data_IF_369428588063
#
_entry.id   IF_369428588063
#
_cell.length_a   1.000
_cell.length_b   1.000
_cell.length_c   1.000
_cell.angle_alpha   90.00
_cell.angle_beta   90.00
_cell.angle_gamma   90.00
#
_symmetry.space_group_name_H-M   'P 1'
#
loop_
_entity.id
_entity.type
_entity.pdbx_description
1 polymer ?
#
# COMPACT_ATOMS: atom_id res chain seq x y z
N UNK A 1 -13.98 -1.28 13.10
CA UNK A 1 -13.83 0.10 13.24
C UNK A 1 -13.46 0.96 12.10
N UNK A 2 -12.70 0.63 11.10
CA UNK A 2 -13.28 1.29 10.18
C UNK A 2 -13.99 0.68 8.84
N UNK A 3 -15.53 1.31 8.81
CA UNK A 3 -16.59 0.60 7.86
C UNK A 3 -16.59 1.88 6.90
N UNK A 4 -16.71 2.20 6.17
CA UNK A 4 -16.33 2.68 4.80
C UNK A 4 -17.86 2.61 4.44
N UNK A 5 -19.22 1.63 4.53
CA UNK A 5 -20.21 1.28 4.24
C UNK A 5 -21.26 2.23 4.68
N UNK A 6 -21.23 2.86 5.95
CA UNK A 6 -21.94 3.90 5.92
C UNK A 6 -21.85 5.53 5.17
N UNK A 7 -20.78 5.71 5.34
CA UNK A 7 -20.34 6.51 3.57
C UNK A 7 -21.23 6.04 2.45
N UNK A 8 -20.90 4.87 1.79
CA UNK A 8 -21.66 4.47 0.70
C UNK A 8 -22.72 4.64 0.86
N UNK A 9 -23.36 4.36 1.87
CA UNK A 9 -25.10 4.28 2.12
C UNK A 9 -25.48 6.00 1.93
N UNK A 10 -24.54 6.92 2.05
CA UNK A 10 -25.16 8.25 2.44
C UNK A 10 -25.48 8.72 0.81
N UNK A 11 -24.32 7.95 -0.32
CA UNK A 11 -23.89 8.69 -1.69
C UNK A 11 -25.45 7.65 -1.65
N UNK A 12 -25.44 6.51 -1.74
CA UNK A 12 -26.69 5.38 -2.67
C UNK A 12 -27.71 6.03 -2.45
N UNK A 13 -28.13 6.96 -0.82
CA UNK A 13 -29.47 7.39 -1.01
C UNK A 13 -29.08 8.91 -1.35
N UNK A 14 -28.66 9.49 -1.18
CA UNK A 14 -28.75 10.91 -1.95
C UNK A 14 -29.08 10.21 -3.66
N UNK A 15 -28.66 9.63 -4.33
CA UNK A 15 -28.33 9.17 -5.92
C UNK A 15 -29.79 8.00 -6.44
N UNK A 16 -29.98 7.79 -5.07
CA UNK A 16 -31.36 6.19 -5.64
C UNK A 16 -30.55 4.98 -5.99
N UNK A 17 -29.08 4.86 -5.93
CA UNK A 17 -29.00 3.54 -6.83
C UNK A 17 -29.17 2.66 -5.98
N UNK A 18 -29.47 1.30 -7.14
CA UNK A 18 -29.29 0.16 -6.48
C UNK A 18 -28.05 -0.06 -6.44
N UNK A 19 -27.92 -0.46 -4.28
CA UNK A 19 -26.71 -0.48 -3.71
C UNK A 19 -26.93 -2.16 -3.04
N UNK A 20 -25.40 -2.69 -3.35
CA UNK A 20 -25.00 -3.82 -3.00
C UNK A 20 -23.98 -3.46 -2.11
N UNK A 21 -24.19 -4.34 -1.18
CA UNK A 21 -22.93 -4.75 -0.04
C UNK A 21 -21.98 -6.01 0.16
N UNK A 22 -21.07 -6.48 0.69
CA UNK A 22 -20.26 -7.55 0.84
C UNK A 22 -20.05 -7.55 1.80
N UNK A 23 -19.61 -8.55 2.96
CA UNK A 23 -18.86 -7.93 4.16
C UNK A 23 -17.97 -9.54 4.37
N UNK A 24 -17.05 -9.78 4.23
CA UNK A 24 -16.15 -10.54 4.04
C UNK A 24 -15.09 -11.13 5.36
N UNK A 25 -15.55 -12.71 5.86
CA UNK A 25 -14.83 -12.86 6.94
C UNK A 25 -13.78 -13.22 7.03
N UNK A 26 -12.79 -12.98 8.12
CA UNK A 26 -11.34 -13.69 8.16
C UNK A 26 -11.18 -14.83 7.57
N UNK A 27 -11.81 -16.28 7.86
CA UNK A 27 -11.39 -16.94 7.00
C UNK A 27 -12.14 -17.06 5.41
N UNK A 28 -13.32 -16.41 5.04
CA UNK A 28 -12.89 -16.15 3.40
C UNK A 28 -11.84 -15.30 2.50
N UNK A 29 -11.41 -14.38 3.29
CA UNK A 29 -10.36 -13.54 3.12
C UNK A 29 -9.02 -14.41 3.27
N UNK A 30 -8.06 -15.20 4.09
CA UNK A 30 -7.24 -15.91 3.74
C UNK A 30 -7.34 -17.04 3.29
N UNK A 31 -8.05 -17.97 3.07
CA UNK A 31 -8.80 -18.99 2.14
C UNK A 31 -8.52 -18.42 0.18
N UNK A 32 -9.03 -17.36 0.36
CA UNK A 32 -8.71 -16.43 -1.02
C UNK A 32 -7.18 -17.03 -1.58
N UNK A 33 -6.72 -16.44 -0.53
CA UNK A 33 -4.80 -15.90 -0.96
C UNK A 33 -4.56 -16.68 -1.72
N UNK A 34 -4.16 -18.38 -1.92
CA UNK A 34 -3.58 -18.83 -2.85
C UNK A 34 -4.32 -18.88 -4.46
N UNK A 35 -5.78 -18.38 -4.29
CA UNK A 35 -6.18 -18.14 -5.75
C UNK A 35 -5.52 -16.90 -6.71
N UNK A 36 -5.81 -15.70 -5.52
CA UNK A 36 -5.62 -14.18 -6.03
C UNK A 36 -4.21 -14.25 -6.13
N UNK A 37 -3.09 -14.76 -5.16
CA UNK A 37 -1.68 -14.86 -5.80
C UNK A 37 -1.64 -15.52 -6.55
N UNK A 38 -2.58 -16.54 -7.18
CA UNK A 38 -2.54 -16.64 -8.88
C UNK A 38 -2.31 -16.15 -10.13
N UNK A 39 -3.54 -15.48 -9.60
CA UNK A 39 -4.80 -14.84 -10.10
C UNK A 39 -3.33 -13.16 -10.80
N UNK A 40 -2.43 -12.96 -9.67
CA UNK A 40 -1.91 -11.62 -9.37
C UNK A 40 -0.67 -11.90 -10.54
N UNK A 41 -0.33 -13.40 -10.45
CA UNK A 41 1.48 -13.77 -11.02
C UNK A 41 2.09 -13.49 -10.29
N UNK A 42 2.07 -12.71 -8.76
CA UNK A 42 3.02 -11.92 -7.88
C UNK A 42 2.56 -11.98 -6.33
N UNK A 43 3.44 -12.27 -5.56
CA UNK A 43 3.24 -12.17 -4.28
C UNK A 43 2.22 -10.95 -4.02
N UNK A 44 1.02 -11.06 -3.08
CA UNK A 44 -0.06 -9.71 -3.32
C UNK A 44 0.58 -8.39 -2.35
N UNK A 45 0.92 -7.19 -2.51
CA UNK A 45 1.36 -6.21 -1.97
C UNK A 45 0.51 -5.74 -1.16
N UNK A 46 -1.03 -6.00 -1.34
CA UNK A 46 -1.90 -4.70 -0.84
C UNK A 46 -2.76 -5.92 -0.17
N UNK A 47 -3.17 -5.65 0.81
CA UNK A 47 -4.46 -7.00 1.83
C UNK A 47 -5.90 -6.50 1.12
N UNK A 48 -5.52 -5.13 0.94
CA UNK A 48 -7.10 -4.38 -0.43
C UNK A 48 -7.77 -5.29 -1.06
N UNK A 49 -6.52 -5.53 -1.89
CA UNK A 49 -6.63 -7.01 -3.40
C UNK A 49 -7.53 -8.05 -2.35
N UNK A 50 -7.56 -8.62 -1.73
CA UNK A 50 -8.66 -9.77 -1.42
C UNK A 50 -10.02 -8.92 -1.32
N UNK A 51 -10.36 -7.94 -0.68
CA UNK A 51 -11.44 -7.31 -0.50
C UNK A 51 -12.32 -6.98 -2.26
N UNK A 52 -10.98 -6.53 -2.69
CA UNK A 52 -11.55 -5.79 -4.04
C UNK A 52 -11.90 -7.33 -4.92
N UNK A 53 -11.32 -8.07 -4.74
CA UNK A 53 -11.97 -9.25 -5.27
C UNK A 53 -13.41 -9.67 -4.95
N UNK A 54 -13.03 -9.51 -3.53
CA UNK A 54 -14.96 -10.11 -3.45
C UNK A 54 -15.79 -8.84 -3.72
N UNK A 55 -15.59 -7.38 -3.76
CA UNK A 55 -16.27 -6.67 -4.11
C UNK A 55 -16.81 -6.81 -5.83
N UNK A 56 -15.50 -7.24 -6.48
CA UNK A 56 -16.01 -7.69 -7.69
C UNK A 56 -17.08 -9.16 -8.41
N UNK A 57 -16.25 -9.84 -7.29
CA UNK A 57 -17.02 -10.61 -7.21
C UNK A 57 -18.40 -10.83 -7.13
N UNK A 58 -19.08 -9.99 -6.39
CA UNK A 58 -20.33 -9.53 -6.40
C UNK A 58 -21.05 -8.64 -7.51
N UNK A 59 -20.04 -7.77 -8.12
CA UNK A 59 -20.43 -7.07 -9.06
C UNK A 59 -20.92 -7.65 -10.32
N UNK A 60 -19.92 -9.25 -10.68
CA UNK A 60 -19.62 -10.16 -11.42
C UNK A 60 -21.13 -10.56 -11.63
N UNK A 61 -22.51 -10.46 -10.57
CA UNK A 61 -23.26 -11.45 -10.39
C UNK A 61 -24.48 -10.47 -11.05
N UNK A 62 -24.50 -9.04 -11.47
CA UNK A 62 -24.86 -8.02 -11.73
C UNK A 62 -25.02 -7.15 -13.07
N UNK A 63 -23.02 -7.36 -13.33
CA UNK A 63 -22.58 -6.27 -14.17
C UNK A 63 -21.39 -7.40 -15.24
N UNK A 64 -21.12 -6.51 -16.08
CA UNK A 64 -19.76 -7.06 -16.96
C UNK A 64 -18.71 -5.55 -16.74
N UNK A 65 -19.34 -4.33 -16.51
CA UNK A 65 -18.08 -3.18 -16.28
C UNK A 65 -18.60 -2.50 -15.31
N UNK A 66 -17.40 -2.02 -14.52
CA UNK A 66 -17.50 -1.29 -13.55
C UNK A 66 -16.32 0.08 -14.07
N UNK A 67 -17.18 1.11 -13.14
CA UNK A 67 -16.31 2.14 -13.15
C UNK A 67 -15.27 2.52 -11.74
N UNK A 68 -14.58 2.79 -11.37
CA UNK A 68 -13.14 2.77 -10.30
C UNK A 68 -13.16 4.20 -10.22
N UNK A 69 -12.53 4.65 -8.82
CA UNK A 69 -11.81 6.11 -8.48
C UNK A 69 -10.46 5.73 -8.61
N UNK A 70 -9.69 4.79 -9.16
CA UNK A 70 -8.34 5.06 -9.12
C UNK A 70 -7.39 5.98 -10.10
N UNK A 71 -6.49 6.98 -10.18
CA UNK A 71 -5.67 7.33 -10.18
C UNK A 71 -5.90 8.87 -9.50
N UNK A 72 -7.21 9.43 -9.06
CA UNK A 72 -7.23 10.70 -8.24
C UNK A 72 -6.49 10.95 -7.51
N UNK A 73 -6.21 10.07 -6.61
CA UNK A 73 -5.02 10.23 -5.55
C UNK A 73 -3.39 10.90 -6.45
N UNK A 74 -3.01 10.44 -7.47
CA UNK A 74 -1.79 10.41 -7.66
C UNK A 74 -1.94 11.83 -8.83
N UNK A 75 -3.37 12.12 -9.22
CA UNK A 75 -3.45 13.30 -10.33
C UNK A 75 -3.63 14.62 -9.31
N UNK A 76 -4.27 13.80 -8.32
CA UNK A 76 -4.75 15.35 -7.78
C UNK A 76 -4.31 15.39 -6.04
N UNK A 77 -3.05 14.97 -5.69
CA UNK A 77 -2.39 15.26 -4.64
C UNK A 77 -3.35 14.49 -3.65
N UNK A 78 -3.77 13.30 -4.10
CA UNK A 78 -4.90 12.83 -2.44
C UNK A 78 -4.37 11.70 -1.11
N UNK A 79 -3.06 12.00 -1.55
CA UNK A 79 -2.26 11.08 -0.10
C UNK A 79 -1.63 12.22 0.85
N UNK A 80 -1.77 12.24 1.96
CA UNK A 80 -1.26 12.69 2.86
C UNK A 80 0.29 12.82 3.13
N UNK A 81 0.66 11.66 2.47
CA UNK A 81 2.46 11.68 2.43
C UNK A 81 3.00 12.95 1.42
N UNK A 82 2.51 12.95 0.68
CA UNK A 82 2.89 14.60 -0.32
C UNK A 82 3.07 15.50 0.56
N UNK A 83 1.85 15.93 1.43
CA UNK A 83 2.47 16.92 2.50
C UNK A 83 3.33 16.76 3.25
N UNK A 84 3.61 15.21 4.01
CA UNK A 84 4.65 14.93 4.88
C UNK A 84 5.91 15.14 4.38
N UNK A 85 6.02 14.47 3.67
CA UNK A 85 7.29 14.49 2.95
C UNK A 85 7.84 16.20 2.21
N UNK A 86 7.08 17.17 1.77
CA UNK A 86 7.57 18.73 1.28
C UNK A 86 7.70 18.99 2.43
N UNK A 87 7.06 18.94 3.68
CA UNK A 87 7.63 19.56 4.78
C UNK A 87 8.93 18.94 5.51
N UNK A 88 8.85 17.75 5.32
CA UNK A 88 10.21 17.44 5.73
C UNK A 88 11.29 17.37 4.75
N UNK A 89 11.33 17.67 3.93
CA UNK A 89 12.21 17.75 2.66
C UNK A 89 12.71 19.53 2.96
N UNK A 90 11.54 20.34 3.24
CA UNK A 90 11.68 21.51 3.52
C UNK A 90 12.69 21.97 4.96
N UNK A 91 12.24 21.35 6.21
CA UNK A 91 12.65 21.82 7.02
C UNK A 91 14.36 20.94 6.85
N UNK A 92 13.93 19.63 6.99
CA UNK A 92 15.73 19.23 6.88
C UNK A 92 16.67 19.74 5.98
N UNK A 93 16.76 20.39 4.85
CA UNK A 93 17.41 20.90 4.07
C UNK A 93 17.75 22.07 5.17
N UNK A 94 16.98 22.88 5.85
CA UNK A 94 17.06 23.91 7.05
C UNK A 94 17.99 23.67 8.27
N UNK A 95 17.21 22.53 8.62
CA UNK A 95 18.05 21.87 9.62
C UNK A 95 19.74 21.36 9.71
N UNK A 96 19.78 21.03 8.00
CA UNK A 96 21.09 20.55 7.74
C UNK A 96 22.06 22.09 7.43
N UNK A 97 21.74 23.06 7.13
CA UNK A 97 22.49 24.08 7.04
C UNK A 97 22.71 24.51 8.31
N UNK A 98 21.75 24.77 9.38
CA UNK A 98 21.55 25.13 10.35
C UNK A 98 22.84 24.88 11.43
N UNK A 99 22.42 22.79 11.54
CA UNK A 99 23.04 22.88 12.49
C UNK A 99 24.41 21.69 12.14
N UNK A 100 25.28 21.52 13.11
CA UNK A 100 26.46 21.01 12.97
C UNK A 100 26.82 19.64 12.97
N UNK A 101 27.13 18.60 12.03
CA UNK A 101 26.55 17.28 11.92
C UNK A 101 27.14 16.42 13.49
N UNK A 102 28.04 16.83 14.23
CA UNK A 102 28.01 16.28 15.75
C UNK A 102 27.11 16.38 16.62
N UNK A 103 25.88 17.70 16.59
CA UNK A 103 24.54 17.78 17.44
C UNK A 103 23.60 17.10 16.07
N UNK A 104 23.52 17.15 15.05
CA UNK A 104 22.64 15.93 14.72
C UNK A 104 23.06 15.22 14.69
N UNK A 105 24.07 13.85 14.86
CA UNK A 105 24.12 12.75 15.42
C UNK A 105 23.45 12.63 17.05
N UNK A 106 24.17 13.25 17.54
CA UNK A 106 23.60 13.42 18.80
C UNK A 106 21.75 13.47 19.34
N UNK A 107 21.84 14.13 18.49
CA UNK A 107 19.65 14.33 18.34
C UNK A 107 19.22 12.95 17.72
N UNK A 108 19.71 12.54 16.73
CA UNK A 108 19.83 10.95 15.76
C UNK A 108 19.64 9.78 17.10
N UNK A 109 21.07 9.87 17.56
CA UNK A 109 21.45 9.05 18.91
C UNK A 109 20.05 9.01 20.02
N UNK A 110 20.28 10.25 20.32
CA UNK A 110 18.95 10.62 21.54
C UNK A 110 17.65 10.15 21.15
N UNK A 111 16.80 10.12 20.08
CA UNK A 111 15.88 9.53 19.36
C UNK A 111 15.89 8.28 18.78
N UNK A 112 17.13 7.56 18.76
CA UNK A 112 17.23 6.19 18.55
C UNK A 112 17.10 5.21 20.08
N UNK A 113 17.67 6.17 21.31
CA UNK A 113 17.49 5.73 22.86
C UNK A 113 16.15 5.74 23.27
N UNK A 114 15.27 6.69 22.65
CA UNK A 114 14.03 6.69 23.58
C UNK A 114 13.07 5.28 23.40
N UNK A 115 12.52 5.37 24.34
CA UNK A 115 11.29 4.34 24.85
C UNK A 115 10.55 3.71 23.21
N UNK A 116 9.98 2.48 23.00
CA UNK A 116 8.98 2.39 21.82
C UNK A 116 8.11 3.00 21.90
N UNK A 117 7.55 3.69 21.15
CA UNK A 117 6.36 4.58 21.16
C UNK A 117 6.10 5.23 19.97
N UNK A 118 4.58 5.71 19.81
CA UNK A 118 4.23 6.95 18.30
C UNK A 118 4.80 7.53 18.00
N UNK A 119 5.55 8.70 19.28
CA UNK A 119 6.57 9.19 19.14
C UNK A 119 7.82 9.27 18.82
N UNK A 120 8.33 8.22 19.60
CA UNK A 120 10.09 7.33 18.31
C UNK A 120 9.99 7.02 16.76
N UNK A 121 8.66 6.75 16.58
CA UNK A 121 8.36 6.29 15.13
C UNK A 121 8.03 7.41 14.59
N UNK A 122 7.80 8.52 14.88
CA UNK A 122 7.55 9.58 13.90
C UNK A 122 8.78 10.57 13.78
N UNK A 123 9.28 10.51 15.05
CA UNK A 123 10.27 11.22 15.19
C UNK A 123 11.74 10.39 14.15
N UNK A 124 11.99 9.03 14.23
CA UNK A 124 13.02 8.04 13.44
C UNK A 124 12.53 8.50 11.98
N UNK A 125 11.21 8.63 12.15
CA UNK A 125 10.80 8.88 10.41
C UNK A 125 10.85 10.05 9.19
N UNK A 126 11.15 11.57 10.51
CA UNK A 126 11.71 12.55 10.10
C UNK A 126 13.01 13.42 10.06
N UNK A 127 12.84 14.55 9.30
CA UNK A 127 13.88 15.40 9.05
C UNK A 127 15.22 15.14 9.49
N UNK A 128 14.85 15.16 11.22
CA UNK A 128 15.51 14.96 12.18
C UNK A 128 16.79 13.62 12.10
N UNK A 129 15.83 12.28 11.83
CA UNK A 129 16.39 11.03 11.69
C UNK A 129 16.95 10.76 10.29
N UNK A 130 16.19 11.07 9.27
CA UNK A 130 16.22 11.01 7.86
C UNK A 130 16.90 11.80 7.10
N UNK A 131 17.88 11.42 5.98
CA UNK A 131 18.09 12.27 4.91
C UNK A 131 16.75 13.03 4.13
N UNK A 132 17.53 14.73 4.04
CA UNK A 132 16.41 15.71 3.33
C UNK A 132 16.75 15.36 1.96
N UNK A 133 16.51 14.28 0.97
CA UNK A 133 16.40 13.72 -0.33
C UNK A 133 15.35 13.11 -0.35
N UNK A 134 14.82 12.82 -2.01
CA UNK A 134 13.37 12.11 -2.10
C UNK A 134 13.66 11.41 -2.11
N UNK A 135 14.14 10.37 -2.67
CA UNK A 135 14.85 8.64 -2.26
C UNK A 135 14.69 8.43 -0.53
N UNK A 136 15.18 9.07 0.12
CA UNK A 136 14.95 8.83 1.74
C UNK A 136 13.81 8.84 2.64
N UNK A 137 13.12 10.33 1.83
CA UNK A 137 11.93 10.45 2.92
C UNK A 137 10.96 10.13 2.18
N UNK A 138 11.02 9.61 0.67
CA UNK A 138 9.56 9.53 0.07
C UNK A 138 9.16 7.91 -0.01
N UNK A 139 10.86 7.81 -0.68
CA UNK A 139 10.56 6.14 -1.40
C UNK A 139 10.76 4.92 0.28
N UNK A 140 12.02 5.24 0.69
CA UNK A 140 12.86 4.35 1.61
C UNK A 140 11.90 4.90 2.77
N UNK A 141 11.08 5.66 3.55
CA UNK A 141 10.43 5.95 4.67
C UNK A 141 9.08 5.27 4.51
N UNK A 142 8.55 5.06 3.04
CA UNK A 142 7.42 4.39 3.22
C UNK A 142 7.62 3.04 2.67
N UNK A 143 8.90 2.39 2.39
CA UNK A 143 9.42 1.04 2.02
C UNK A 143 8.29 0.33 3.31
N UNK A 144 8.18 -0.89 3.17
CA UNK A 144 7.61 -1.96 4.04
C UNK A 144 8.89 -2.22 4.37
N UNK A 145 10.01 -2.81 3.86
CA UNK A 145 11.14 -2.72 4.48
C UNK A 145 12.09 -2.13 3.91
N UNK A 146 12.68 -0.65 4.42
CA UNK A 146 13.62 0.32 4.00
C UNK A 146 15.17 -0.07 4.32
N UNK A 147 15.95 0.09 3.56
CA UNK A 147 17.21 -0.43 3.56
C UNK A 147 18.05 -0.91 4.05
N UNK A 148 17.83 -0.27 5.57
CA UNK A 148 18.35 -0.89 6.70
C UNK A 148 18.05 -1.88 7.29
N UNK A 149 16.36 -2.27 6.94
CA UNK A 149 15.90 -3.62 7.18
C UNK A 149 16.52 -4.91 5.99
N UNK A 150 15.99 -4.24 4.86
CA UNK A 150 16.04 -5.38 3.52
C UNK A 150 17.83 -6.03 4.19
N UNK A 151 19.01 -5.71 4.45
CA UNK A 151 20.04 -5.85 4.87
C UNK A 151 20.09 -7.29 5.59
N UNK A 152 19.25 -6.44 6.93
CA UNK A 152 19.26 -7.66 7.79
C UNK A 152 18.08 -8.72 7.52
N UNK A 153 17.58 -8.83 6.73
CA UNK A 153 15.76 -9.45 6.42
C UNK A 153 16.48 -10.65 5.61
N UNK A 154 17.65 -10.49 4.65
CA UNK A 154 17.93 -11.58 3.81
C UNK A 154 19.17 -12.07 3.91
N UNK A 155 19.42 -13.36 4.05
CA UNK A 155 20.17 -14.46 4.33
C UNK A 155 21.61 -14.04 3.22
N UNK A 156 22.59 -14.28 4.06
CA UNK A 156 24.07 -13.90 3.35
C UNK A 156 24.18 -14.34 1.42
N UNK A 157 23.64 -15.34 1.60
CA UNK A 157 23.32 -16.11 0.39
C UNK A 157 22.21 -15.55 -0.93
N UNK A 158 21.57 -14.96 -0.44
CA UNK A 158 20.70 -13.97 -0.95
C UNK A 158 21.46 -12.85 -1.16
N UNK A 159 22.17 -12.19 -0.39
CA UNK A 159 22.73 -10.76 -0.39
C UNK A 159 23.92 -10.50 -1.33
N UNK A 160 24.59 -12.10 -1.62
CA UNK A 160 25.02 -12.45 -2.34
C UNK A 160 25.07 -12.63 -3.94
N UNK A 161 24.28 -13.36 -4.35
CA UNK A 161 23.16 -13.51 -5.59
C UNK A 161 22.85 -12.13 -5.68
N UNK A 162 22.44 -11.41 -5.00
CA UNK A 162 21.54 -10.01 -5.24
C UNK A 162 22.43 -8.69 -5.80
N UNK A 163 24.00 -9.21 -5.42
CA UNK A 163 25.29 -8.76 -6.24
C UNK A 163 25.05 -6.79 -6.24
N UNK A 164 24.85 -6.52 -4.83
CA UNK A 164 24.30 -5.13 -4.81
C UNK A 164 23.70 -4.03 -5.71
N UNK A 165 22.74 -5.13 -6.21
CA UNK A 165 21.68 -4.21 -6.77
C UNK A 165 20.69 -3.31 -6.07
N UNK A 166 20.46 -2.10 -6.16
CA UNK A 166 20.16 -0.44 -6.07
C UNK A 166 18.54 -1.26 -6.18
N UNK A 167 17.66 -1.32 -5.32
CA UNK A 167 16.21 -1.15 -5.04
C UNK A 167 15.92 0.34 -5.56
N UNK A 168 16.63 0.71 -5.28
CA UNK A 168 15.68 2.32 -5.81
C UNK A 168 16.59 3.02 -7.09
N UNK A 169 17.09 2.23 -7.65
CA UNK A 169 17.83 2.37 -9.64
C UNK A 169 16.54 3.08 -10.29
N UNK A 170 15.59 2.39 -10.38
CA UNK A 170 14.45 2.67 -10.58
C UNK A 170 13.62 3.49 -10.89
N UNK A 171 13.55 4.42 -9.60
CA UNK A 171 13.06 5.50 -9.54
C UNK A 171 13.68 6.34 -9.41
N UNK A 172 15.03 6.24 -9.49
CA UNK A 172 15.88 7.60 -9.64
C UNK A 172 15.70 8.17 -11.28
N UNK A 173 15.92 6.98 -12.17
CA UNK A 173 15.69 6.81 -13.54
C UNK A 173 13.96 7.59 -13.48
N UNK A 174 13.27 7.41 -13.50
CA UNK A 174 11.70 8.09 -13.69
C UNK A 174 11.93 9.33 -13.00
N UNK A 175 12.51 9.94 -11.64
CA UNK A 175 12.99 11.51 -11.10
C UNK A 175 13.69 12.10 -12.27
N UNK A 176 14.75 11.28 -13.10
CA UNK A 176 15.46 12.13 -14.13
C UNK A 176 14.76 12.66 -15.46
N UNK A 177 13.73 12.30 -15.75
CA UNK A 177 12.83 12.08 -16.76
C UNK A 177 11.90 12.94 -16.65
N UNK A 178 11.74 13.53 -15.23
CA UNK A 178 10.27 14.87 -15.40
C UNK A 178 10.89 16.09 -15.68
N UNK A 179 10.74 17.10 -16.21
CA UNK A 179 10.99 18.29 -16.14
C UNK A 179 10.49 19.10 -15.23
N UNK A 180 9.23 18.67 -14.75
CA UNK A 180 8.78 19.19 -13.38
C UNK A 180 9.61 20.06 -12.49
N UNK A 181 9.42 21.43 -12.20
CA UNK A 181 10.20 22.57 -11.20
C UNK A 181 9.37 22.13 -9.65
N UNK A 182 8.07 21.77 -9.70
CA UNK A 182 7.89 21.83 -8.27
C UNK A 182 8.29 20.62 -7.53
N UNK A 183 8.45 20.34 -6.19
CA UNK A 183 8.77 19.05 -6.02
C UNK A 183 7.00 18.37 -5.67
N UNK A 184 6.19 18.84 -5.71
CA UNK A 184 5.04 18.20 -5.03
C UNK A 184 4.55 17.26 -7.00
N UNK A 185 4.80 18.08 -8.28
CA UNK A 185 4.55 17.45 -9.52
C UNK A 185 5.65 16.31 -9.87
N UNK A 186 6.66 16.51 -9.31
CA UNK A 186 7.89 15.63 -9.10
C UNK A 186 7.11 14.34 -8.18
N UNK A 187 7.33 14.19 -7.31
CA UNK A 187 6.17 13.32 -6.58
C UNK A 187 5.27 13.09 -7.28
N UNK A 188 4.54 13.05 -8.11
CA UNK A 188 3.15 12.65 -7.99
C UNK A 188 3.18 11.72 -9.63
N UNK A 189 4.26 12.81 -10.48
CA UNK A 189 5.02 12.14 -11.80
C UNK A 189 5.40 10.58 -11.26
N UNK A 190 6.56 10.63 -10.37
CA UNK A 190 6.98 9.58 -9.79
C UNK A 190 6.17 8.68 -9.97
N UNK A 191 4.94 8.97 -8.46
CA UNK A 191 3.52 8.02 -8.20
C UNK A 191 3.07 7.51 -9.70
N UNK A 192 2.85 8.09 -10.44
CA UNK A 192 2.14 7.82 -11.84
C UNK A 192 2.70 7.03 -12.08
N UNK A 193 4.25 7.04 -12.45
CA UNK A 193 5.26 5.91 -13.45
C UNK A 193 5.73 4.43 -12.64
N UNK A 194 4.97 4.99 -10.98
CA UNK A 194 5.85 3.37 -10.20
C UNK A 194 4.53 3.04 -9.36
N UNK A 195 3.99 3.50 -8.21
CA UNK A 195 2.78 3.16 -7.38
C UNK A 195 1.61 3.53 -7.97
N UNK A 196 1.00 4.20 -9.11
CA UNK A 196 -0.14 3.97 -9.73
C UNK A 196 -0.17 2.68 -10.40
N UNK A 197 0.96 1.89 -11.26
CA UNK A 197 1.13 1.18 -12.10
C UNK A 197 0.87 0.15 -11.44
N UNK A 198 0.88 -0.46 -9.92
CA UNK A 198 0.77 -1.80 -9.12
C UNK A 198 -0.46 -1.48 -8.49
N UNK A 199 -1.19 0.02 -8.54
CA UNK A 199 -2.53 0.15 -7.94
C UNK A 199 -3.21 -0.83 -9.25
N UNK A 200 -3.40 -0.13 -10.46
CA UNK A 200 -3.82 -0.37 -11.58
C UNK A 200 -4.07 -2.05 -12.27
N UNK A 201 -2.71 -2.87 -12.05
CA UNK A 201 -2.55 -4.25 -11.72
C UNK A 201 -3.20 -5.15 -10.66
N UNK A 202 -3.28 -4.32 -9.56
CA UNK A 202 -3.87 -4.76 -8.80
C UNK A 202 -5.69 -4.70 -8.45
N UNK A 203 -6.28 -3.59 -9.48
CA UNK A 203 -7.41 -3.50 -9.99
C UNK A 203 -7.75 -4.47 -11.38
N UNK A 204 -6.95 -4.52 -12.13
CA UNK A 204 -7.31 -5.26 -12.95
C UNK A 204 -7.22 -6.76 -12.68
N UNK A 205 -6.24 -7.32 -12.31
CA UNK A 205 -5.98 -8.55 -11.75
C UNK A 205 -6.92 -8.96 -10.84
N UNK A 206 -7.47 -8.49 -9.96
CA UNK A 206 -8.57 -8.60 -8.98
C UNK A 206 -9.93 -8.97 -9.98
N UNK A 207 -10.48 -7.77 -10.65
CA UNK A 207 -11.78 -7.98 -10.97
C UNK A 207 -11.68 -8.58 -12.42
N UNK A 208 -10.57 -8.94 -13.44
CA UNK A 208 -10.29 -10.07 -13.81
C UNK A 208 -10.75 -11.38 -13.29
N UNK A 209 -10.34 -11.52 -12.36
CA UNK A 209 -10.29 -13.08 -11.66
C UNK A 209 -11.49 -13.36 -11.74
N UNK A 210 -12.95 -12.36 -11.84
CA UNK A 210 -14.60 -12.28 -11.93
C UNK A 210 -14.95 -12.04 -13.01
N UNK A 211 -14.43 -12.02 -13.91
CA UNK A 211 -14.95 -11.50 -15.46
C UNK A 211 -15.49 -10.11 -15.02
N UNK A 212 -14.99 -9.36 -14.55
CA UNK A 212 -15.45 -8.17 -14.41
C UNK A 212 -14.77 -6.75 -14.82
N UNK A 213 -15.03 -6.10 -16.25
CA UNK A 213 -13.98 -5.28 -16.50
C UNK A 213 -14.44 -3.84 -15.86
N UNK A 214 -13.02 -3.38 -15.28
CA UNK A 214 -13.02 -2.13 -14.43
C UNK A 214 -12.13 -1.14 -15.39
N UNK A 215 -13.04 -0.31 -14.99
CA UNK A 215 -12.80 1.24 -16.21
C UNK A 215 -12.19 2.31 -14.99
N UNK A 216 -11.19 3.09 -14.96
CA UNK A 216 -10.82 4.47 -14.33
C UNK A 216 -10.54 6.13 -15.40
N UNK A 217 -12.14 6.10 -15.09
CA UNK A 217 -12.55 7.76 -15.61
C UNK A 217 -11.21 8.56 -15.57
N UNK A 218 -10.97 8.59 -14.11
CA UNK A 218 -9.58 9.69 -13.55
C UNK A 218 -8.20 9.51 -14.80
N UNK A 219 -8.41 8.34 -15.34
CA UNK A 219 -7.12 8.31 -16.19
C UNK A 219 -7.52 8.55 -17.53
N UNK A 220 -8.63 8.77 -17.72
CA UNK A 220 -8.41 9.55 -19.12
C UNK A 220 -7.75 10.31 -19.55
N UNK A 221 -7.15 10.24 -20.79
CA UNK A 221 -5.60 11.03 -21.47
C UNK A 221 -5.87 12.84 -21.21
N UNK A 222 -7.16 13.35 -21.89
CA UNK A 222 -7.29 14.32 -21.50
C UNK A 222 -7.57 15.17 -20.29
N UNK A 223 -8.14 14.30 -19.21
CA UNK A 223 -8.41 14.63 -17.77
C UNK A 223 -6.50 14.68 -16.99
N UNK A 224 -5.82 13.59 -17.68
CA UNK A 224 -4.34 13.59 -17.30
C UNK A 224 -3.97 14.60 -17.81
N UNK A 225 -3.30 15.22 -18.42
CA UNK A 225 -3.14 16.05 -19.41
C UNK A 225 -3.34 17.31 -18.70
N UNK A 226 -5.22 17.30 -18.51
CA UNK A 226 -5.42 18.89 -17.90
C UNK A 226 -4.85 19.38 -16.68
N UNK A 227 -5.06 17.86 -15.86
CA UNK A 227 -4.56 18.00 -14.30
C UNK A 227 -3.65 18.07 -14.18
N UNK A 228 -2.24 17.63 -15.21
CA UNK A 228 -1.19 17.87 -15.11
C UNK A 228 -0.36 19.45 -15.15
N UNK A 229 -1.47 19.70 -15.90
CA UNK A 229 -0.96 21.02 -16.29
C UNK A 229 -1.80 22.86 -15.04
N UNK A 230 -1.95 22.13 -14.37
CA UNK A 230 -2.85 22.76 -12.87
C UNK A 230 -1.70 22.64 -11.99
N UNK A 231 -1.79 23.96 -11.75
CA UNK A 231 -0.52 24.59 -10.51
C UNK A 231 -1.00 24.59 -9.09
N UNK A 232 0.19 23.93 -8.65
CA UNK A 232 0.01 22.71 -7.14
C UNK A 232 -0.90 23.43 -6.22
N UNK A 233 -1.59 25.09 -5.69
CA UNK A 233 -2.33 25.19 -4.75
C UNK A 233 -3.91 24.59 -5.22
N UNK A 234 -4.14 24.22 -6.89
CA UNK A 234 -5.32 23.71 -7.33
C UNK A 234 -5.85 22.11 -6.70
N UNK A 235 -4.34 21.73 -6.67
CA UNK A 235 -4.10 20.01 -5.99
C UNK A 235 -3.62 19.92 -4.41
N UNK A 236 -3.00 20.95 -4.13
CA UNK A 236 -2.76 20.43 -2.47
C UNK A 236 -2.47 22.66 -1.97
N UNK A 237 -3.67 22.47 -0.98
CA UNK A 237 -3.97 23.56 -0.62
C UNK A 237 -4.34 23.85 0.82
N UNK A 238 -3.48 24.49 1.79
CA UNK A 238 -3.73 24.69 3.24
C UNK A 238 -3.79 23.17 3.84
N UNK A 239 -3.37 22.11 3.53
CA UNK A 239 -3.53 20.74 3.68
C UNK A 239 -4.73 20.06 3.04
N UNK A 240 -5.32 20.74 3.00
CA UNK A 240 -6.58 20.02 1.66
C UNK A 240 -6.21 19.48 0.51
N UNK A 241 -5.87 17.77 0.54
CA UNK A 241 -6.04 17.52 -0.62
C UNK A 241 -7.09 17.38 -1.88
N UNK A 242 -6.68 16.75 -2.88
CA UNK A 242 -7.78 16.98 -4.02
C UNK A 242 -8.51 18.50 -4.30
N UNK A 243 -7.91 18.94 -3.73
CA UNK A 243 -8.52 21.18 -3.71
C UNK A 243 -9.52 21.08 -4.75
N UNK A 244 -9.18 21.18 -5.97
CA UNK A 244 -9.98 21.16 -6.95
C UNK A 244 -11.19 20.35 -6.95
N UNK A 245 -10.69 19.32 -7.02
CA UNK A 245 -12.01 17.91 -7.16
C UNK A 245 -13.49 18.41 -6.29
N UNK A 246 -12.44 18.51 -4.75
CA UNK A 246 -13.54 18.86 -3.46
C UNK A 246 -14.25 20.27 -3.78
N UNK A 247 -13.42 21.12 -4.26
CA UNK A 247 -14.71 22.32 -4.71
C UNK A 247 -15.54 22.65 -5.98
N UNK A 248 -14.70 21.63 -6.87
CA UNK A 248 -16.07 21.16 -8.24
C UNK A 248 -17.33 20.38 -7.50
N UNK A 249 -17.07 19.59 -6.91
CA UNK A 249 -17.90 18.67 -6.25
C UNK A 249 -18.94 18.60 -4.91
N UNK A 250 -18.95 20.23 -4.77
CA UNK A 250 -19.74 20.60 -3.32
C UNK A 250 -21.03 20.96 -3.58
N UNK A 251 -21.10 21.08 -5.10
CA UNK A 251 -22.58 20.99 -5.77
C UNK A 251 -23.20 19.70 -6.06
N UNK A 252 -22.80 18.55 -5.96
CA UNK A 252 -22.82 17.37 -6.05
C UNK A 252 -22.95 16.60 -5.29
N UNK A 253 -21.72 16.39 -4.23
CA UNK A 253 -21.48 15.34 -3.48
C UNK A 253 -22.04 15.86 -1.90
N UNK A 254 -22.56 14.68 -1.08
CA UNK A 254 -23.18 15.28 0.54
C UNK A 254 -22.12 15.78 1.19
N UNK A 255 -22.34 16.63 1.80
CA UNK A 255 -21.03 17.49 2.95
C UNK A 255 -20.00 16.48 3.53
N UNK A 256 -21.07 15.58 4.07
CA UNK A 256 -20.18 14.54 5.35
C UNK A 256 -19.29 13.15 4.04
N UNK A 257 -19.48 13.24 2.65
CA UNK A 257 -18.66 12.90 1.84
C UNK A 257 -17.21 14.22 2.07
N UNK A 258 -17.61 15.10 1.40
CA UNK A 258 -16.87 16.41 1.33
C UNK A 258 -15.46 16.19 2.41
N UNK A 259 -16.48 16.38 3.25
CA UNK A 259 -15.36 16.78 5.12
C UNK A 259 -14.78 15.74 5.40
N UNK A 260 -14.85 14.75 4.96
CA UNK A 260 -14.55 13.11 5.56
C UNK A 260 -12.66 13.25 5.12
N UNK A 261 -12.40 12.82 5.81
CA UNK A 261 -10.94 12.44 5.87
C UNK A 261 -10.59 11.60 5.04
N UNK A 262 -9.45 11.11 4.40
CA UNK A 262 -8.94 10.06 3.57
C UNK A 262 -9.20 8.90 4.30
N UNK A 263 -9.70 7.80 4.05
CA UNK A 263 -9.69 6.54 4.66
C UNK A 263 -9.26 5.72 3.41
N UNK A 264 -7.92 4.86 4.03
CA UNK A 264 -7.80 3.64 2.98
C UNK A 264 -8.99 2.64 2.82
N UNK A 265 -8.85 1.33 2.08
CA UNK A 265 -9.15 0.07 2.29
C UNK A 265 -8.83 -0.71 3.61
N UNK A 266 -8.97 -0.31 4.96
CA UNK A 266 -8.24 -1.04 5.91
C UNK A 266 -8.70 -1.74 6.35
N UNK A 267 -7.82 -3.07 6.72
CA UNK A 267 -8.22 -4.37 6.87
C UNK A 267 -7.30 -5.03 8.29
N UNK A 268 -7.43 -5.35 8.90
CA UNK A 268 -7.26 -5.44 10.36
C UNK A 268 -6.79 -6.75 10.57
N UNK A 269 -5.81 -7.30 9.11
CA UNK A 269 -4.43 -8.42 9.15
C UNK A 269 -3.99 -8.40 10.47
N UNK A 270 -2.84 -7.31 10.96
CA UNK A 270 -2.31 -7.07 11.94
C UNK A 270 -3.48 -7.60 13.57
N UNK A 271 -4.15 -7.44 14.17
CA UNK A 271 -4.88 -7.80 14.91
C UNK A 271 -5.41 -9.51 14.73
N UNK A 272 -5.64 -9.94 13.17
CA UNK A 272 -5.58 -11.30 12.78
C UNK A 272 -4.32 -11.92 13.24
N UNK A 273 -3.11 -11.51 12.61
CA UNK A 273 -1.70 -12.62 13.46
C UNK A 273 -1.66 -12.42 14.19
N UNK A 274 -1.77 -11.47 15.20
CA UNK A 274 -1.92 -11.49 16.88
C UNK A 274 -2.73 -12.34 17.40
N UNK A 275 -3.54 -12.81 17.06
CA UNK A 275 -5.06 -13.42 17.54
C UNK A 275 -5.31 -14.76 17.05
N UNK A 276 -6.59 -14.79 16.34
CA UNK A 276 -6.57 -15.53 16.06
C UNK A 276 -6.30 -16.80 14.76
N UNK A 277 -6.16 -15.30 13.62
CA UNK A 277 -5.07 -16.24 12.63
C UNK A 277 -3.40 -16.52 12.69
N UNK A 278 -3.01 -16.53 13.77
CA UNK A 278 -1.42 -16.40 14.22
C UNK A 278 -1.30 -17.98 13.40
N UNK A 279 -1.69 -18.93 13.46
CA UNK A 279 -1.35 -20.27 12.21
C UNK A 279 -1.04 -20.25 10.80
N UNK A 280 -1.77 -18.74 10.27
CA UNK A 280 -0.83 -18.14 9.47
C UNK A 280 0.44 -17.80 9.22
N UNK A 281 0.32 -17.21 9.85
CA UNK A 281 2.72 -16.37 10.63
C UNK A 281 2.98 -18.13 10.48
N UNK A 282 2.95 -18.93 11.20
CA UNK A 282 3.34 -20.13 11.70
C UNK A 282 3.75 -21.31 10.67
N UNK A 283 2.82 -21.12 9.71
CA UNK A 283 2.50 -22.27 8.44
C UNK A 283 3.41 -21.25 7.61
N UNK A 284 3.27 -20.11 6.85
CA UNK A 284 4.20 -19.31 5.86
C UNK A 284 4.85 -18.47 5.68
N UNK A 285 5.39 -18.30 7.32
CA UNK A 285 6.53 -17.54 7.81
C UNK A 285 7.46 -18.20 8.67
N UNK A 286 6.93 -18.93 9.84
CA UNK A 286 7.55 -19.83 10.99
C UNK A 286 8.09 -21.33 10.31
N UNK A 287 7.31 -22.05 9.31
CA UNK A 287 7.57 -23.47 9.19
C UNK A 287 8.96 -23.51 8.38
N UNK A 288 9.28 -24.99 8.87
CA UNK A 288 10.70 -25.35 7.95
C UNK A 288 10.64 -25.23 7.09
N UNK A 289 9.61 -25.26 6.04
CA UNK A 289 9.66 -25.40 4.32
C UNK A 289 9.79 -23.53 4.68
N UNK A 290 9.55 -22.89 4.52
CA UNK A 290 9.54 -21.15 4.50
C UNK A 290 11.06 -21.09 4.65
N UNK A 291 11.47 -21.57 5.83
CA UNK A 291 12.76 -21.50 6.01
C UNK A 291 14.04 -21.74 5.73
N UNK A 292 13.65 -23.00 5.76
CA UNK A 292 14.50 -23.69 4.40
C UNK A 292 14.74 -23.38 2.92
N UNK A 293 13.95 -21.76 2.44
CA UNK A 293 13.97 -21.34 1.30
C UNK A 293 15.53 -20.60 1.71
N UNK A 294 16.40 -20.72 2.19
CA UNK A 294 17.29 -19.65 2.79
C UNK A 294 17.14 -18.97 2.26
N UNK A 295 16.46 -17.79 1.44
CA UNK A 295 16.39 -16.22 1.08
C UNK A 295 16.23 -15.21 2.12
N UNK A 296 15.32 -15.58 3.19
CA UNK A 296 15.87 -14.82 4.24
C UNK A 296 16.64 -15.08 5.47
N UNK A 297 16.82 -14.15 6.92
CA UNK A 297 17.57 -14.41 7.68
C UNK A 297 16.23 -15.05 8.84
N UNK A 298 16.48 -16.63 9.07
CA UNK A 298 15.12 -17.20 9.72
C UNK A 298 15.23 -16.03 11.59
N UNK A 299 16.28 -16.14 11.87
CA UNK A 299 16.50 -15.38 13.29
C UNK A 299 15.81 -14.15 13.17
N UNK A 300 15.91 -13.21 12.24
CA UNK A 300 15.56 -11.32 11.99
C UNK A 300 13.79 -12.18 11.77
N UNK A 301 13.51 -12.97 10.92
CA UNK A 301 11.92 -13.20 10.40
C UNK A 301 11.47 -13.45 11.91
N UNK A 302 11.79 -14.45 13.24
CA UNK A 302 11.47 -14.89 13.91
C UNK A 302 11.38 -13.45 15.27
N UNK A 303 12.64 -13.03 15.34
CA UNK A 303 12.26 -12.16 16.19
C UNK A 303 11.37 -10.55 15.59
N UNK A 304 11.05 -10.38 14.31
CA UNK A 304 10.13 -9.54 14.18
C UNK A 304 8.86 -10.62 13.98
N UNK A 305 8.89 -11.41 14.00
CA UNK A 305 7.36 -11.70 14.36
C UNK A 305 6.73 -11.82 15.97
N UNK A 306 7.68 -11.88 16.82
CA UNK A 306 8.20 -12.21 18.49
C UNK A 306 7.59 -10.49 18.87
N UNK A 307 7.71 -9.62 18.33
CA UNK A 307 8.03 -8.33 18.66
C UNK A 307 6.45 -8.01 18.07
N UNK A 308 5.68 -8.25 16.71
CA UNK A 308 3.94 -8.15 16.38
C UNK A 308 3.45 -8.16 17.86
N UNK A 309 3.78 -9.64 18.06
CA UNK A 309 3.28 -10.50 19.00
C UNK A 309 3.03 -9.74 20.30
N UNK A 310 4.03 -9.18 20.73
CA UNK A 310 3.98 -8.60 21.91
C UNK A 310 3.61 -7.22 21.96
N UNK A 311 2.97 -6.77 20.76
CA UNK A 311 2.24 -5.49 20.58
C UNK A 311 3.18 -4.45 21.18
N UNK A 312 4.33 -4.41 20.96
CA UNK A 312 4.94 -3.23 21.36
C UNK A 312 5.28 -2.70 19.87
N UNK A 313 5.57 -3.45 18.79
CA UNK A 313 5.62 -2.82 17.38
C UNK A 313 4.45 -3.20 16.41
N UNK A 314 4.20 -2.86 15.39
CA UNK A 314 3.25 -2.93 14.05
C UNK A 314 3.95 -3.41 12.96
N UNK A 315 3.99 -4.67 12.87
CA UNK A 315 4.97 -5.61 11.67
C UNK A 315 3.87 -6.06 11.06
N UNK A 316 2.18 -5.49 10.42
CA UNK A 316 1.86 -6.16 9.73
C UNK A 316 1.67 -6.11 8.23
N UNK A 317 2.38 -4.95 7.94
CA UNK A 317 2.56 -4.97 6.22
C UNK A 317 3.77 -5.89 6.13
N UNK A 318 4.82 -6.16 7.12
CA UNK A 318 5.84 -7.09 6.79
C UNK A 318 5.62 -8.15 6.77
N UNK A 319 4.83 -8.80 7.96
CA UNK A 319 3.90 -10.14 8.18
C UNK A 319 3.19 -10.93 6.56
N UNK A 320 2.66 -9.29 6.39
CA UNK A 320 1.75 -9.78 5.03
C UNK A 320 2.74 -10.03 4.01
N UNK A 321 3.67 -9.27 3.57
CA UNK A 321 4.79 -9.13 2.41
C UNK A 321 5.12 -10.72 2.72
N UNK A 322 5.48 -11.59 4.02
CA UNK A 322 6.10 -12.81 3.92
C UNK A 322 4.98 -13.48 3.68
N UNK A 323 4.10 -14.09 4.15
CA UNK A 323 3.14 -14.76 3.75
C UNK A 323 2.87 -14.87 2.47
N UNK A 324 2.78 -13.56 1.58
CA UNK A 324 1.87 -13.63 0.40
C UNK A 324 3.60 -14.18 -0.66
N UNK A 325 4.82 -13.58 0.03
CA UNK A 325 6.14 -14.70 -0.81
C UNK A 325 5.79 -16.05 -0.74
N UNK A 326 5.76 -16.25 0.60
CA UNK A 326 5.32 -17.64 1.19
C UNK A 326 4.69 -18.18 -0.04
N UNK A 327 3.23 -17.97 -0.51
CA UNK A 327 2.01 -18.25 -1.01
C UNK A 327 2.61 -18.53 -2.20
N UNK A 328 3.50 -17.18 -2.97
CA UNK A 328 3.59 -17.24 -3.85
C UNK A 328 4.93 -18.73 -4.49
N UNK A 329 5.92 -18.55 -3.53
CA UNK A 329 6.81 -19.69 -3.86
C UNK A 329 5.89 -21.39 -4.06
N UNK A 330 4.88 -21.16 -2.75
CA UNK A 330 4.22 -22.68 -3.45
C UNK A 330 3.66 -22.84 -4.46
N UNK A 331 3.08 -21.28 -5.36
CA UNK A 331 2.07 -22.20 -6.38
C UNK A 331 3.22 -22.28 -7.52
N UNK A 332 4.43 -21.37 -7.89
CA UNK A 332 4.82 -20.61 -9.10
C UNK A 332 6.25 -22.11 -9.03
N UNK A 333 6.65 -22.42 -8.07
CA UNK A 333 7.67 -22.77 -8.01
C UNK A 333 8.00 -24.18 -7.27
N UNK A 334 7.03 -24.53 -6.81
CA UNK A 334 6.31 -26.11 -5.69
C UNK A 334 5.43 -26.70 -6.34
N UNK A 335 5.21 -26.27 -7.22
CA UNK A 335 4.14 -26.74 -8.36
C UNK A 335 2.63 -26.63 -7.50
N UNK A 336 2.12 -26.06 -6.55
CA UNK A 336 0.97 -26.19 -5.94
C UNK A 336 -0.13 -25.43 -6.92
N UNK A 337 0.35 -24.83 -7.39
CA UNK A 337 -0.44 -23.94 -8.34
C UNK A 337 -1.49 -24.64 -9.62
N UNK A 338 -1.04 -25.67 -10.01
CA UNK A 338 -1.85 -26.39 -10.59
C UNK A 338 -3.45 -26.86 -9.97
N UNK A 339 -3.08 -27.13 -8.46
CA UNK A 339 -4.59 -27.73 -7.74
C UNK A 339 -5.57 -26.50 -7.83
N UNK A 340 -5.28 -25.21 -8.30
CA UNK A 340 -6.16 -23.86 -7.97
C UNK A 340 -6.86 -23.74 -9.12
N UNK A 341 -6.32 -24.05 -10.70
CA UNK A 341 -6.95 -23.81 -11.67
C UNK A 341 -8.03 -24.72 -11.87
N UNK A 342 -8.01 -25.97 -11.16
CA UNK A 342 -9.38 -26.84 -11.28
C UNK A 342 -10.34 -26.87 -10.40
N UNK A 343 -10.03 -25.98 -9.54
CA UNK A 343 -11.09 -25.28 -8.15
C UNK A 343 -11.54 -24.23 -8.37
N UNK A 344 -11.34 -23.95 -9.21
CA UNK A 344 -11.98 -22.18 -9.95
C UNK A 344 -13.48 -22.33 -10.21
N UNK A 345 -14.02 -23.44 -11.00
CA UNK A 345 -15.15 -23.87 -11.60
C UNK A 345 -16.46 -24.34 -11.11
N UNK A 346 -15.85 -24.60 -9.68
CA UNK A 346 -17.38 -24.88 -8.88
C UNK A 346 -17.70 -24.78 -7.65
N UNK A 347 -17.34 -23.82 -7.09
CA UNK A 347 -18.24 -22.82 -6.01
C UNK A 347 -18.78 -20.98 -5.68
N UNK A 348 -19.77 -21.74 -6.48
CA UNK A 348 -20.78 -20.24 -5.76
C UNK A 348 -20.81 -20.02 -4.82
N UNK A 349 -20.47 -18.75 -3.68
CA UNK A 349 -20.53 -18.30 -2.83
C UNK A 349 -21.83 -18.40 -2.67
N UNK A 350 -22.53 -18.90 -1.57
CA UNK A 350 -23.97 -18.66 -1.58
C UNK A 350 -24.32 -17.05 -0.58
N UNK A 351 -24.29 -16.05 -1.63
CA UNK A 351 -24.96 -14.80 -1.26
C UNK A 351 -26.46 -15.35 -0.34
N UNK A 352 -26.30 -15.25 0.70
CA UNK A 352 -27.94 -14.80 1.05
C UNK A 352 -28.89 -13.48 0.64
N UNK A 353 -29.99 -13.27 0.72
CA UNK A 353 -30.67 -11.72 0.01
C UNK A 353 -30.96 -11.02 1.17
#
# INVERSE_FOLDING_TARGET
EANELAYARIVAEAYKTNHHEVTVSPEEFFNALPKLVWHEDEPLAHPSSVALYFVSLLASQHVKVVLTGEGSDELLAGYGRYRKTILNLSLGRHYRSLTPSVLRGAVRSGIEGLPTSRVRQKLVRSFLSVAPDIESIYFDNFAVFPLSMQADLLSDSALEQIGGIDPYAGVRAVLEQTDAESLLDRLLYADIKTYLHELLMKQDQMSMATSVESRVPFLDHKLVEFTCSLPERLKLRGGTTKYILRESMKAVLPEAILSRSKMGFPVPIGAWFRGPYRSIIDEYVLSERALARGIFNGEFVSELVKRHQVGGENHEERLWALVNFEIWQRQFFDGEGSEVSDRSHGELVHCSP
#
